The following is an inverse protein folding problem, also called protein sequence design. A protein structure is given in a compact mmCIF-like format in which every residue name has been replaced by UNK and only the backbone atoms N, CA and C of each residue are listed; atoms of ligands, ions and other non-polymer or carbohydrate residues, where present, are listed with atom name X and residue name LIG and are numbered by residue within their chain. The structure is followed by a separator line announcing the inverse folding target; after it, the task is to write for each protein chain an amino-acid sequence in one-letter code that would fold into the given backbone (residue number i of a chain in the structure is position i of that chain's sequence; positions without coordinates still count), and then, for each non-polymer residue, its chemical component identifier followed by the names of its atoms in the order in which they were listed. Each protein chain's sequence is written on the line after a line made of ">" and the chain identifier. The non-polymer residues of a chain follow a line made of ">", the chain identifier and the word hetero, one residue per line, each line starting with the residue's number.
data_IF_447432318732
#
_entry.id   IF_447432318732
#
_cell.length_a   1.000
_cell.length_b   1.000
_cell.length_c   1.000
_cell.angle_alpha   90.00
_cell.angle_beta   90.00
_cell.angle_gamma   90.00
#
_symmetry.space_group_name_H-M   'P 1'
#
loop_
_entity.id
_entity.type
_entity.pdbx_description
1 polymer ?
#
# COMPACT_ATOMS: atom_id res chain seq x y z
N UNK A 1 -16.80 -15.77 -60.09
CA UNK A 1 -17.88 -15.43 -58.89
C UNK A 1 -17.07 -15.71 -57.75
N UNK A 2 -15.95 -14.25 -56.93
CA UNK A 2 -15.46 -14.81 -56.16
C UNK A 2 -16.22 -14.67 -54.23
N UNK A 3 -15.85 -15.39 -53.80
CA UNK A 3 -16.64 -15.26 -52.46
C UNK A 3 -16.33 -14.26 -51.31
N UNK A 4 -16.58 -13.79 -50.48
CA UNK A 4 -16.67 -12.54 -49.37
C UNK A 4 -15.48 -13.39 -48.41
N UNK A 5 -14.28 -12.49 -48.53
CA UNK A 5 -13.63 -13.26 -47.12
C UNK A 5 -14.10 -12.74 -45.86
N UNK A 6 -14.77 -13.58 -44.85
CA UNK A 6 -15.14 -12.99 -43.26
C UNK A 6 -13.98 -13.32 -42.72
N UNK A 7 -13.45 -11.45 -42.62
CA UNK A 7 -12.52 -11.04 -41.36
C UNK A 7 -12.93 -10.99 -40.47
N UNK A 8 -12.87 -11.64 -39.37
CA UNK A 8 -13.05 -10.71 -38.09
C UNK A 8 -12.30 -9.96 -37.79
N UNK A 9 -12.09 -8.99 -37.95
CA UNK A 9 -11.21 -7.61 -37.04
C UNK A 9 -11.65 -7.55 -35.91
N UNK A 10 -11.17 -8.44 -35.28
CA UNK A 10 -10.85 -8.50 -33.52
C UNK A 10 -10.41 -7.18 -33.11
N UNK A 11 -11.35 -6.80 -32.76
CA UNK A 11 -11.43 -5.15 -31.90
C UNK A 11 -11.15 -5.32 -30.49
N UNK A 12 -10.12 -5.66 -30.01
CA UNK A 12 -9.46 -5.75 -28.94
C UNK A 12 -9.91 -4.76 -27.47
N UNK A 13 -11.67 -5.03 -28.08
CA UNK A 13 -11.95 -3.88 -26.49
C UNK A 13 -11.98 -4.58 -25.24
N UNK A 14 -10.98 -3.86 -24.45
CA UNK A 14 -10.83 -4.38 -23.13
C UNK A 14 -11.91 -4.21 -22.57
N UNK A 15 -12.25 -5.31 -21.95
CA UNK A 15 -13.89 -5.38 -21.62
C UNK A 15 -13.88 -4.41 -20.23
N UNK A 16 -14.25 -3.17 -20.54
CA UNK A 16 -14.96 -2.14 -19.43
C UNK A 16 -16.39 -2.69 -18.91
N UNK A 17 -15.40 -3.99 -17.72
CA UNK A 17 -16.48 -4.32 -16.35
C UNK A 17 -16.03 -2.83 -15.83
N UNK A 18 -17.04 -3.03 -14.80
CA UNK A 18 -16.91 -2.23 -13.48
C UNK A 18 -15.11 -2.63 -13.08
N UNK A 19 -14.59 -1.62 -12.41
CA UNK A 19 -13.51 -1.64 -11.69
C UNK A 19 -13.67 -2.85 -10.79
N UNK A 20 -14.36 -3.15 -10.15
CA UNK A 20 -14.90 -4.19 -8.84
C UNK A 20 -14.72 -5.34 -9.67
N UNK A 21 -15.36 -5.65 -10.51
CA UNK A 21 -15.28 -7.05 -11.58
C UNK A 21 -13.83 -7.78 -12.07
N UNK A 22 -13.03 -6.47 -12.63
CA UNK A 22 -11.62 -6.68 -13.02
C UNK A 22 -10.94 -7.22 -11.46
N UNK A 23 -11.61 -6.31 -10.63
CA UNK A 23 -10.52 -6.40 -9.46
C UNK A 23 -10.34 -8.04 -8.82
N UNK A 24 -12.11 -8.47 -8.84
CA UNK A 24 -12.24 -9.42 -8.34
C UNK A 24 -11.66 -10.88 -9.18
N UNK A 25 -11.70 -10.31 -10.20
CA UNK A 25 -10.94 -11.58 -11.14
C UNK A 25 -9.10 -11.70 -11.16
N UNK A 26 -9.02 -10.68 -10.57
CA UNK A 26 -7.74 -10.79 -10.56
C UNK A 26 -7.26 -10.90 -9.14
N UNK A 27 -7.48 -11.14 -8.37
CA UNK A 27 -7.61 -10.83 -6.88
C UNK A 27 -7.88 -12.62 -6.69
N UNK A 28 -8.86 -12.90 -7.22
CA UNK A 28 -8.56 -14.91 -7.19
C UNK A 28 -7.05 -15.38 -7.74
N UNK A 29 -7.09 -15.07 -8.70
CA UNK A 29 -5.75 -15.44 -9.37
C UNK A 29 -4.44 -14.98 -8.56
N UNK A 30 -4.17 -13.94 -7.80
CA UNK A 30 -3.24 -13.13 -7.04
C UNK A 30 -3.05 -13.59 -5.86
N UNK A 31 -4.39 -14.74 -5.47
CA UNK A 31 -4.61 -14.45 -4.19
C UNK A 31 -3.32 -15.35 -3.26
N UNK A 32 -2.10 -15.68 -3.76
CA UNK A 32 -0.90 -16.01 -2.83
C UNK A 32 -0.44 -15.02 -2.37
N UNK A 33 -0.52 -13.91 -3.46
CA UNK A 33 0.33 -12.49 -2.92
C UNK A 33 -0.46 -12.23 -1.51
N UNK A 34 -1.42 -12.74 -1.04
CA UNK A 34 -1.81 -12.10 0.16
C UNK A 34 -1.58 -12.47 1.44
N UNK A 35 -0.55 -13.56 0.97
CA UNK A 35 0.68 -13.85 2.19
C UNK A 35 1.44 -12.77 2.72
N UNK A 36 1.90 -11.42 1.37
CA UNK A 36 2.64 -10.05 1.91
C UNK A 36 2.43 -9.97 2.90
N UNK A 37 0.68 -9.45 2.86
CA UNK A 37 -0.17 -8.15 3.81
C UNK A 37 0.26 -8.85 4.95
N UNK A 38 -0.01 -10.50 5.01
CA UNK A 38 -0.32 -10.93 6.27
C UNK A 38 1.09 -11.22 6.90
N UNK A 39 2.37 -11.62 6.50
CA UNK A 39 3.49 -11.77 7.01
C UNK A 39 3.47 -10.31 7.44
N UNK A 40 3.28 -9.17 6.46
CA UNK A 40 3.64 -7.73 7.41
C UNK A 40 2.81 -7.07 8.18
N UNK A 41 1.68 -7.75 8.67
CA UNK A 41 1.41 -7.87 9.76
C UNK A 41 1.63 -8.29 10.92
N UNK A 42 1.61 -9.78 10.63
CA UNK A 42 2.49 -10.39 11.42
C UNK A 42 3.83 -10.08 12.12
N UNK A 43 4.46 -9.45 11.37
CA UNK A 43 6.06 -9.09 11.37
C UNK A 43 5.70 -7.69 12.63
N UNK A 44 4.75 -7.26 12.95
CA UNK A 44 4.27 -5.87 13.93
C UNK A 44 4.12 -6.85 14.84
N UNK A 45 4.75 -8.13 16.03
CA UNK A 45 4.67 -8.46 17.10
C UNK A 45 4.26 -7.61 18.25
N UNK A 46 4.57 -6.50 18.49
CA UNK A 46 4.70 -5.78 19.94
C UNK A 46 2.82 -5.57 19.52
N UNK A 47 2.30 -5.12 18.48
CA UNK A 47 1.00 -4.78 18.12
C UNK A 47 -0.04 -6.16 18.38
N UNK A 48 0.38 -7.23 18.28
CA UNK A 48 -0.27 -8.54 18.15
C UNK A 48 -0.22 -8.49 19.70
N UNK A 49 0.78 -8.27 20.50
CA UNK A 49 0.74 -8.68 21.93
C UNK A 49 -0.41 -7.53 22.52
N UNK A 50 -0.02 -6.45 22.46
CA UNK A 50 -0.67 -5.46 22.99
C UNK A 50 -2.29 -5.35 23.25
N UNK A 51 -2.75 -5.96 21.81
CA UNK A 51 -4.12 -6.42 21.69
C UNK A 51 -5.13 -6.97 22.99
N UNK A 52 -4.60 -7.61 23.94
CA UNK A 52 -4.54 -8.15 25.21
C UNK A 52 -5.33 -6.86 26.00
N UNK A 53 -4.21 -5.86 25.77
CA UNK A 53 -4.74 -4.80 26.94
C UNK A 53 -5.47 -3.82 26.45
N UNK A 54 -6.67 -3.94 25.98
CA UNK A 54 -7.23 -2.77 25.72
C UNK A 54 -8.68 -2.76 26.05
N UNK A 55 -8.92 -1.73 26.42
CA UNK A 55 -10.56 -1.84 27.31
C UNK A 55 -11.07 -0.78 25.37
N UNK A 56 -11.13 -0.99 24.89
CA UNK A 56 -11.18 -0.31 23.50
C UNK A 56 -12.24 -1.56 22.87
N UNK A 57 -13.76 -1.94 22.17
CA UNK A 57 -13.99 -2.59 21.86
C UNK A 57 -13.89 -2.32 19.90
N UNK A 58 -14.14 -1.40 19.42
CA UNK A 58 -14.55 -0.55 18.23
C UNK A 58 -13.11 0.67 18.18
N UNK A 59 -13.10 0.80 17.10
CA UNK A 59 -12.20 1.36 16.58
C UNK A 59 -12.48 1.89 14.89
N UNK A 60 -12.31 3.66 14.71
CA UNK A 60 -12.39 3.12 13.08
C UNK A 60 -11.52 4.38 12.91
N UNK A 61 -10.83 3.83 11.77
CA UNK A 61 -9.45 4.25 11.11
C UNK A 61 -9.63 4.10 9.55
N UNK A 62 -9.43 5.35 9.45
CA UNK A 62 -9.60 6.00 7.80
C UNK A 62 -8.08 6.30 7.30
N UNK A 63 -7.70 5.12 6.68
CA UNK A 63 -6.33 5.14 5.97
C UNK A 63 -5.78 6.12 4.61
N UNK A 64 -5.66 7.09 5.13
CA UNK A 64 -4.94 7.87 3.71
C UNK A 64 -3.98 6.88 3.09
N UNK A 65 -3.97 7.39 1.74
CA UNK A 65 -3.36 6.25 0.73
C UNK A 65 -1.91 5.98 1.30
N UNK A 66 -1.59 4.82 1.62
CA UNK A 66 -0.26 4.20 1.78
C UNK A 66 0.24 3.42 0.76
N UNK A 67 1.13 3.60 0.74
CA UNK A 67 1.87 2.51 -0.75
C UNK A 67 1.80 0.97 -0.19
N UNK A 68 1.83 0.81 0.56
CA UNK A 68 1.57 -0.56 1.51
C UNK A 68 0.42 -0.72 2.38
N UNK A 69 -0.76 -1.82 1.72
CA UNK A 69 -1.74 -2.13 3.08
C UNK A 69 -1.50 -3.43 3.51
N UNK A 70 -1.57 -3.47 5.10
CA UNK A 70 -1.76 -4.57 5.94
C UNK A 70 -3.04 -4.46 6.67
N UNK A 71 -3.00 -5.49 7.87
CA UNK A 71 -4.20 -5.08 8.74
C UNK A 71 -3.66 -3.67 9.67
N UNK A 72 -3.08 -2.87 9.84
CA UNK A 72 -2.47 -2.05 11.01
C UNK A 72 -2.34 -0.71 9.71
N UNK A 73 -2.61 -1.07 8.54
CA UNK A 73 -3.58 -0.04 7.50
C UNK A 73 -5.19 -0.10 7.75
N UNK A 74 -5.59 -0.91 8.22
CA UNK A 74 -6.62 -1.05 8.59
C UNK A 74 -7.76 -0.35 9.44
N UNK A 75 -7.17 -1.09 10.93
CA UNK A 75 -7.24 -1.00 11.93
C UNK A 75 -6.45 -0.63 13.05
N UNK A 76 -6.99 0.58 13.66
CA UNK A 76 -5.90 1.85 14.83
C UNK A 76 -5.44 0.32 15.67
N UNK A 77 -3.60 0.81 16.12
CA UNK A 77 -3.15 -0.21 16.90
C UNK A 77 -3.56 0.03 17.62
N UNK A 78 -3.05 -1.55 18.36
CA UNK A 78 -3.90 -1.08 20.26
C UNK A 78 -2.71 -0.62 20.82
N UNK A 79 -1.28 -0.51 20.30
CA UNK A 79 -0.22 -0.19 21.19
C UNK A 79 0.33 1.78 21.21
N UNK A 80 -0.55 1.77 19.85
CA UNK A 80 -0.86 3.19 19.78
C UNK A 80 -2.16 4.34 20.33
N UNK A 81 -2.42 4.32 21.76
CA UNK A 81 -3.83 5.62 21.95
C UNK A 81 -3.16 6.45 21.99
N UNK A 82 -1.99 7.46 21.31
CA UNK A 82 -1.64 8.61 21.46
C UNK A 82 -1.05 8.34 20.09
N UNK A 83 -1.24 9.42 18.90
CA UNK A 83 -0.82 10.21 17.90
C UNK A 83 0.21 10.67 18.01
N UNK A 84 1.90 10.08 18.55
CA UNK A 84 3.12 10.40 18.15
C UNK A 84 3.52 11.36 19.58
N UNK A 85 2.88 10.86 20.67
CA UNK A 85 3.18 11.26 21.95
C UNK A 85 3.96 10.07 22.70
N UNK A 86 4.18 9.29 22.27
CA UNK A 86 5.31 8.08 23.00
C UNK A 86 6.23 6.89 21.71
N UNK A 87 7.03 8.47 21.46
CA UNK A 87 8.35 7.70 21.56
C UNK A 87 8.95 6.83 22.31
N UNK A 88 8.72 5.69 23.00
CA UNK A 88 9.12 5.02 24.24
C UNK A 88 10.85 4.96 24.25
N UNK A 89 11.46 6.32 24.59
CA UNK A 89 12.59 6.61 25.07
C UNK A 89 13.46 5.72 26.19
N UNK A 90 12.28 5.53 26.69
CA UNK A 90 11.99 4.90 27.91
C UNK A 90 12.20 3.07 27.70
N UNK A 91 12.34 2.04 26.58
CA UNK A 91 12.57 1.23 26.11
C UNK A 91 13.48 0.94 25.06
N UNK A 92 14.54 1.66 24.73
CA UNK A 92 15.61 1.88 24.24
C UNK A 92 16.37 0.40 24.02
N UNK A 93 16.23 -0.70 23.90
CA UNK A 93 17.06 -1.66 23.72
C UNK A 93 18.02 -0.75 23.21
N UNK A 94 19.41 -1.57 23.21
CA UNK A 94 20.83 -0.76 23.10
C UNK A 94 20.20 0.39 21.88
N UNK A 95 20.80 1.67 22.06
CA UNK A 95 20.22 2.52 20.94
C UNK A 95 21.27 2.49 19.51
N UNK A 96 22.36 1.53 19.76
CA UNK A 96 23.33 1.10 18.79
C UNK A 96 22.31 -0.10 17.84
N UNK A 97 21.28 -0.75 18.32
CA UNK A 97 20.92 -1.53 17.81
C UNK A 97 19.26 -0.94 16.61
N UNK A 98 19.54 0.18 17.19
CA UNK A 98 17.84 0.84 16.37
C UNK A 98 18.51 0.94 14.54
N UNK A 99 20.08 1.46 14.52
CA UNK A 99 20.61 1.66 13.31
C UNK A 99 19.71 0.14 12.02
N UNK A 100 20.70 -1.31 12.47
CA UNK A 100 20.85 -1.75 11.84
C UNK A 100 19.68 -3.04 11.94
N UNK A 101 18.75 -2.68 12.83
CA UNK A 101 17.14 -2.88 12.94
C UNK A 101 16.44 -2.26 12.16
N UNK A 102 16.64 -1.20 11.90
CA UNK A 102 15.92 0.04 10.86
C UNK A 102 16.79 -0.70 9.58
N UNK A 103 17.56 -0.74 8.71
CA UNK A 103 18.17 -1.40 7.40
C UNK A 103 17.94 -2.84 7.34
N UNK A 104 17.75 -3.36 8.31
CA UNK A 104 17.15 -5.01 8.01
C UNK A 104 15.41 -4.44 7.68
N UNK A 105 14.88 -3.70 8.40
CA UNK A 105 13.04 -3.21 8.44
C UNK A 105 13.27 -3.07 6.68
N UNK A 106 14.23 -1.97 6.33
CA UNK A 106 14.30 -1.19 4.93
C UNK A 106 14.92 -2.38 3.93
N UNK A 107 15.67 -3.70 4.07
CA UNK A 107 15.75 -4.11 2.88
C UNK A 107 14.40 -5.52 2.83
N UNK A 108 13.99 -5.90 3.79
CA UNK A 108 13.37 -6.66 4.39
C UNK A 108 11.91 -6.34 3.69
N UNK A 109 11.52 -4.94 4.09
CA UNK A 109 10.10 -4.59 3.44
C UNK A 109 10.78 -4.34 2.17
N UNK A 110 11.21 -3.37 1.51
CA UNK A 110 12.02 -3.02 0.05
C UNK A 110 11.60 -4.47 -0.60
N UNK A 111 12.73 -5.67 -0.23
CA UNK A 111 12.34 -7.08 -1.03
C UNK A 111 10.60 -7.61 -1.40
N UNK A 112 9.85 -7.49 -0.09
CA UNK A 112 8.66 -7.54 -0.09
C UNK A 112 8.26 -6.83 -0.84
N UNK A 113 8.12 -5.20 -0.81
CA UNK A 113 7.05 -4.61 -1.88
C UNK A 113 7.40 -4.95 -3.59
N UNK A 114 8.97 -5.27 -3.89
CA UNK A 114 9.45 -5.39 -4.89
C UNK A 114 8.56 -6.48 -5.84
N UNK A 115 8.44 -7.89 -4.98
CA UNK A 115 8.04 -8.81 -5.11
C UNK A 115 6.58 -8.82 -5.20
N UNK A 116 5.77 -8.25 -4.39
CA UNK A 116 4.34 -7.92 -4.52
C UNK A 116 4.04 -6.70 -5.50
N UNK A 117 4.16 -5.91 -5.40
CA UNK A 117 3.66 -4.85 -6.59
C UNK A 117 4.14 -5.72 -8.21
N UNK A 118 5.35 -5.57 -7.82
CA UNK A 118 5.90 -6.45 -9.47
C UNK A 118 5.16 -7.65 -9.68
N UNK A 119 4.69 -8.29 -8.66
CA UNK A 119 3.81 -9.52 -9.37
C UNK A 119 2.47 -9.24 -9.36
N UNK A 120 1.92 -8.15 -8.80
CA UNK A 120 0.70 -7.23 -9.45
C UNK A 120 0.47 -6.82 -10.84
N UNK A 121 1.97 -5.87 -11.11
CA UNK A 121 1.61 -5.42 -12.51
C UNK A 121 1.80 -6.72 -13.47
N UNK A 122 2.91 -7.71 -13.45
CA UNK A 122 2.68 -8.56 -14.23
C UNK A 122 1.28 -9.39 -14.51
N UNK A 123 0.69 -9.98 -13.33
CA UNK A 123 -0.23 -10.38 -13.11
C UNK A 123 -1.54 -9.55 -13.98
N UNK A 124 -1.65 -8.78 -13.85
CA UNK A 124 -2.55 -7.50 -14.61
C UNK A 124 -2.18 -7.64 -16.44
N UNK A 125 -1.05 -7.30 -17.01
CA UNK A 125 0.01 -7.03 -17.93
C UNK A 125 -0.48 -8.63 -18.45
N UNK A 126 0.15 -9.90 -17.59
CA UNK A 126 0.22 -11.46 -18.62
C UNK A 126 -0.70 -12.20 -17.60
N UNK A 127 -1.04 -11.98 -17.06
CA UNK A 127 -2.34 -13.46 -16.31
C UNK A 127 -1.28 -14.11 -15.82
N UNK A 128 -0.24 -13.91 -15.14
CA UNK A 128 1.54 -14.85 -14.42
C UNK A 128 1.71 -13.70 -13.83
N UNK A 129 2.60 -14.21 -12.33
CA UNK A 129 3.42 -13.60 -11.81
C UNK A 129 4.75 -14.51 -11.24
N UNK A 130 5.58 -14.24 -11.33
CA UNK A 130 7.03 -14.61 -10.45
C UNK A 130 7.65 -13.68 -9.60
N UNK A 131 7.23 -14.09 -8.07
CA UNK A 131 7.61 -13.37 -7.25
C UNK A 131 9.18 -13.03 -6.81
N UNK A 132 10.19 -14.15 -7.87
CA UNK A 132 11.99 -14.03 -7.30
C UNK A 132 11.96 -13.43 -8.32
N UNK A 133 11.78 -13.28 -9.16
CA UNK A 133 11.76 -12.64 -11.11
C UNK A 133 11.72 -11.27 -10.37
N UNK A 134 10.31 -10.45 -9.65
CA UNK A 134 10.04 -10.10 -9.16
C UNK A 134 11.05 -8.54 -8.19
N UNK A 135 11.33 -9.56 -7.17
CA UNK A 135 12.12 -9.11 -6.53
C UNK A 135 13.61 -8.88 -7.11
N UNK A 136 14.00 -9.61 -7.87
CA UNK A 136 15.34 -9.28 -8.83
C UNK A 136 15.29 -8.03 -9.68
N UNK A 137 14.12 -7.80 -10.41
CA UNK A 137 14.38 -6.69 -11.19
C UNK A 137 14.17 -5.34 -10.12
N UNK A 138 12.80 -5.40 -9.26
CA UNK A 138 13.09 -4.16 -8.82
C UNK A 138 13.38 -4.04 -7.02
N UNK A 139 13.56 -5.44 -6.56
CA UNK A 139 14.16 -5.12 -5.05
C UNK A 139 14.90 -3.88 -5.05
N UNK A 140 15.96 -3.51 -5.44
CA UNK A 140 17.28 -2.56 -5.38
C UNK A 140 16.47 -1.05 -5.35
N UNK A 141 15.31 -0.90 -6.65
CA UNK A 141 14.80 0.74 -6.43
C UNK A 141 13.69 0.63 -5.55
N UNK A 142 12.98 -0.51 -5.08
CA UNK A 142 11.94 -0.23 -4.10
C UNK A 142 12.77 -0.18 -2.33
N UNK A 143 14.18 -0.61 -2.27
CA UNK A 143 14.45 -0.96 -0.92
C UNK A 143 15.19 0.92 -0.64
N UNK A 144 15.83 1.03 -1.72
CA UNK A 144 15.77 3.05 -2.08
C UNK A 144 14.38 3.47 -2.13
N UNK A 145 13.52 3.41 -2.35
CA UNK A 145 12.26 3.70 -2.39
C UNK A 145 12.18 3.83 -0.94
N UNK A 146 12.09 2.67 -0.15
CA UNK A 146 11.53 2.51 1.05
C UNK A 146 12.25 3.46 2.33
N UNK A 147 13.79 3.14 2.00
CA UNK A 147 14.78 3.74 2.61
C UNK A 147 14.29 5.56 2.56
N UNK A 148 13.99 6.07 1.19
CA UNK A 148 13.67 7.15 0.93
C UNK A 148 12.22 7.98 1.72
N UNK A 149 11.54 7.06 2.04
CA UNK A 149 9.88 7.04 2.88
C UNK A 149 10.37 7.32 4.39
N UNK A 150 11.46 6.13 4.85
CA UNK A 150 11.50 6.29 6.21
C UNK A 150 12.13 7.54 6.10
N UNK A 151 13.72 7.85 5.25
CA UNK A 151 14.50 9.18 6.17
C UNK A 151 13.75 10.15 6.02
N UNK A 152 12.68 10.45 5.25
CA UNK A 152 11.82 10.95 4.83
C UNK A 152 10.65 11.47 6.24
N UNK A 153 10.09 10.33 6.37
CA UNK A 153 9.06 10.66 8.06
C UNK A 153 10.28 11.27 9.25
N UNK A 154 11.32 10.18 9.12
CA UNK A 154 12.32 10.86 10.39
C UNK A 154 13.49 12.36 10.06
N UNK A 155 12.90 12.75 9.08
CA UNK A 155 13.23 14.47 9.08
C UNK A 155 12.05 15.16 9.09
N UNK A 156 10.77 14.78 8.69
CA UNK A 156 9.94 15.29 8.67
C UNK A 156 9.38 15.50 10.54
N UNK A 157 9.61 14.47 11.49
CA UNK A 157 9.99 14.55 13.03
C UNK A 157 10.53 15.29 13.88
N UNK A 158 12.07 15.72 13.01
CA UNK A 158 12.84 16.23 13.52
C UNK A 158 12.71 18.09 13.57
N UNK A 159 12.43 18.60 12.94
CA UNK A 159 11.31 20.48 13.05
C UNK A 159 10.08 20.27 14.08
N UNK A 160 9.39 18.87 14.28
CA UNK A 160 8.05 19.00 14.86
C UNK A 160 8.48 18.55 16.10
N UNK A 161 10.05 18.13 17.01
CA UNK A 161 10.44 17.71 18.27
C UNK A 161 10.78 19.48 18.57
N UNK A 162 11.13 20.37 17.67
CA UNK A 162 11.80 21.51 18.10
C UNK A 162 10.49 22.91 17.88
N UNK A 163 9.59 22.16 17.28
CA UNK A 163 8.65 23.59 17.08
C UNK A 163 7.09 22.59 17.02
N UNK A 164 6.83 22.54 18.41
CA UNK A 164 4.96 21.55 18.17
C UNK A 164 3.90 22.33 17.62
N UNK A 165 3.94 23.63 17.32
CA UNK A 165 3.11 24.30 16.03
C UNK A 165 2.95 23.80 14.67
N UNK A 166 4.07 23.45 14.50
CA UNK A 166 4.59 22.94 13.66
C UNK A 166 3.95 21.30 12.97
N UNK A 167 2.88 20.93 14.15
CA UNK A 167 2.83 19.75 13.98
C UNK A 167 1.44 19.26 12.76
N UNK A 168 0.76 20.43 13.07
CA UNK A 168 -0.25 20.22 12.42
C UNK A 168 -0.05 20.57 10.51
N UNK A 169 0.94 21.64 10.38
CA UNK A 169 1.72 21.99 9.08
C UNK A 169 2.05 20.88 8.23
N UNK A 170 3.25 19.94 9.19
CA UNK A 170 4.08 18.80 9.13
C UNK A 170 2.82 17.72 8.64
N UNK A 171 2.26 17.00 9.22
CA UNK A 171 0.97 16.55 8.72
C UNK A 171 0.36 16.68 7.82
N UNK A 172 0.19 18.34 7.31
CA UNK A 172 -0.66 18.58 6.34
C UNK A 172 0.49 18.18 5.24
N UNK A 173 1.66 18.26 5.33
CA UNK A 173 2.81 18.69 4.04
C UNK A 173 2.51 17.14 3.65
N UNK A 174 2.57 15.76 4.68
CA UNK A 174 2.44 14.59 4.59
C UNK A 174 1.32 13.94 3.87
N UNK A 175 0.69 14.72 4.09
CA UNK A 175 -1.08 13.78 3.15
C UNK A 175 -0.67 14.56 2.00
N UNK A 176 -0.08 15.80 1.60
CA UNK A 176 -0.10 16.37 0.61
C UNK A 176 0.48 15.88 -0.46
N UNK A 177 1.73 15.44 0.14
CA UNK A 177 3.00 14.55 -0.40
C UNK A 177 2.39 13.26 -0.82
N UNK A 178 1.99 12.49 0.26
CA UNK A 178 1.11 11.21 0.13
C UNK A 178 0.37 10.77 -1.28
N UNK A 179 -0.62 12.29 -1.23
CA UNK A 179 -1.75 12.14 -2.10
C UNK A 179 -1.03 12.52 -3.91
N UNK A 180 -0.30 13.58 -3.59
CA UNK A 180 0.65 13.73 -5.01
C UNK A 180 1.23 12.28 -5.23
N UNK A 181 2.33 12.09 -4.69
CA UNK A 181 3.06 11.31 -4.53
C UNK A 181 2.83 9.30 -4.43
N UNK A 182 1.63 9.60 -3.86
CA UNK A 182 1.10 7.90 -4.12
C UNK A 182 1.00 6.73 -5.32
N UNK A 183 0.82 7.57 -6.35
CA UNK A 183 1.42 6.22 -7.56
C UNK A 183 2.32 6.21 -7.97
N UNK A 184 3.09 6.62 -7.43
CA UNK A 184 4.90 7.03 -7.51
C UNK A 184 4.88 5.24 -7.90
N UNK A 185 4.76 4.33 -7.27
CA UNK A 185 5.32 2.92 -7.12
C UNK A 185 4.55 1.85 -8.23
N UNK A 186 3.40 2.35 -8.26
CA UNK A 186 2.57 1.55 -9.10
C UNK A 186 3.17 1.63 -10.36
N UNK A 187 3.43 3.68 -10.73
CA UNK A 187 4.10 3.70 -12.07
C UNK A 187 5.19 3.23 -12.21
N UNK A 188 6.59 2.99 -11.45
CA UNK A 188 7.33 2.53 -11.35
C UNK A 188 7.21 0.86 -11.76
N UNK A 189 6.42 0.39 -11.10
CA UNK A 189 6.71 -0.97 -11.94
C UNK A 189 5.58 -1.53 -12.98
N UNK A 190 5.06 -0.73 -13.05
CA UNK A 190 4.00 -0.95 -14.21
C UNK A 190 4.27 -0.75 -15.63
N UNK A 191 5.12 0.55 -15.35
CA UNK A 191 6.28 1.25 -16.58
C UNK A 191 7.54 0.50 -16.53
N UNK A 192 8.05 0.29 -15.87
CA UNK A 192 9.58 -0.05 -15.74
C UNK A 192 10.63 0.93 -15.31
N UNK A 193 9.73 2.06 -14.63
CA UNK A 193 11.00 3.35 -14.48
C UNK A 193 11.71 3.14 -13.21
N UNK A 194 12.48 4.72 -13.21
CA UNK A 194 13.58 4.55 -12.31
C UNK A 194 12.26 5.28 -11.14
N UNK A 195 13.02 5.65 -10.14
CA UNK A 195 11.81 6.41 -8.94
C UNK A 195 11.55 7.99 -9.10
N UNK A 196 12.80 8.34 -9.91
CA UNK A 196 12.56 10.09 -10.00
C UNK A 196 11.84 10.43 -11.15
N UNK A 197 11.66 9.39 -12.46
CA UNK A 197 11.16 9.50 -13.66
C UNK A 197 9.23 8.88 -13.21
N UNK A 198 9.57 7.58 -12.05
CA UNK A 198 8.19 7.70 -11.87
C UNK A 198 7.67 8.78 -10.75
N UNK A 199 7.98 9.36 -10.06
CA UNK A 199 7.69 10.26 -9.27
C UNK A 199 7.22 11.30 -9.81
N UNK A 200 7.82 11.75 -10.94
CA UNK A 200 7.38 12.89 -11.82
C UNK A 200 6.03 11.95 -12.98
N UNK A 201 5.75 11.38 -13.04
CA UNK A 201 5.02 10.68 -13.99
C UNK A 201 4.05 10.89 -13.09
N UNK A 202 3.69 10.24 -12.31
CA UNK A 202 3.05 9.42 -10.68
C UNK A 202 1.76 11.43 -10.33
N UNK A 203 3.23 12.32 -9.93
CA UNK A 203 2.78 13.64 -10.11
C UNK A 203 2.20 14.37 -11.13
N UNK A 204 2.12 13.90 -12.38
CA UNK A 204 1.54 14.18 -13.41
C UNK A 204 0.26 13.69 -13.91
N UNK A 205 0.16 12.54 -13.58
CA UNK A 205 -0.90 11.44 -13.72
C UNK A 205 -2.25 11.86 -12.47
N UNK A 206 -1.38 12.51 -11.37
CA UNK A 206 -2.61 13.00 -9.86
C UNK A 206 -3.15 14.54 -10.26
N UNK A 207 -2.24 15.46 -11.46
CA UNK A 207 -2.31 16.41 -11.22
C UNK A 207 -3.49 16.79 -12.71
N UNK A 208 -3.29 15.87 -13.47
CA UNK A 208 -4.54 15.99 -14.65
C UNK A 208 -5.85 15.33 -14.41
N UNK A 209 -5.71 14.01 -13.74
CA UNK A 209 -6.96 13.14 -13.51
C UNK A 209 -7.32 13.49 -12.44
N UNK A 210 -6.97 14.04 -11.41
CA UNK A 210 -7.28 14.45 -9.97
C UNK A 210 -8.33 13.51 -9.53
N UNK A 211 -7.75 12.16 -9.15
CA UNK A 211 -8.54 11.25 -8.68
C UNK A 211 -9.55 10.75 -7.37
N UNK A 212 -9.35 12.35 -7.00
CA UNK A 212 -10.20 12.53 -5.76
C UNK A 212 -11.42 11.60 -4.95
N UNK A 213 -12.51 11.40 -5.87
CA UNK A 213 -12.90 10.56 -5.57
C UNK A 213 -12.15 9.15 -5.27
N UNK A 214 -11.76 8.50 -6.18
CA UNK A 214 -11.30 6.57 -6.06
C UNK A 214 -10.76 6.67 -4.83
N UNK A 215 -10.12 8.41 -4.13
CA UNK A 215 -8.94 8.15 -2.64
C UNK A 215 -10.62 7.71 -1.84
N UNK A 216 -11.27 9.27 -1.93
CA UNK A 216 -12.33 9.17 -0.83
C UNK A 216 -12.79 8.28 -0.52
N UNK A 217 -13.32 7.01 -2.05
CA UNK A 217 -13.79 5.84 -1.99
C UNK A 217 -13.07 4.78 -1.13
N UNK A 218 -11.92 4.61 -1.37
CA UNK A 218 -10.60 3.89 -0.63
C UNK A 218 -10.81 4.23 0.95
N UNK A 219 -10.84 5.46 0.91
CA UNK A 219 -11.07 6.16 2.88
C UNK A 219 -12.25 5.78 3.36
N UNK A 220 -13.19 5.45 2.59
CA UNK A 220 -14.52 5.59 3.33
C UNK A 220 -14.73 3.39 3.39
N UNK A 221 -14.02 2.74 1.93
CA UNK A 221 -14.40 1.74 2.33
C UNK A 221 -13.67 0.78 3.32
N UNK A 222 -12.18 1.28 3.41
CA UNK A 222 -11.04 1.41 4.50
C UNK A 222 -11.86 1.40 5.96
N UNK A 223 -12.36 2.86 5.92
CA UNK A 223 -13.05 3.09 7.41
C UNK A 223 -14.20 2.37 7.66
N UNK A 224 -15.35 1.58 6.69
CA UNK A 224 -16.48 0.54 6.64
C UNK A 224 -15.32 -1.04 7.24
N UNK A 225 -14.34 -1.22 6.63
CA UNK A 225 -13.90 -2.64 7.46
C UNK A 225 -13.05 -2.19 8.62
N UNK A 226 -12.75 -1.76 9.37
CA UNK A 226 -12.28 -1.27 10.50
C UNK A 226 -13.02 -1.25 11.30
N UNK A 227 -14.17 -1.39 11.72
CA UNK A 227 -15.26 -1.74 12.40
C UNK A 227 -15.27 -2.99 12.49
N UNK A 228 -15.49 -4.09 11.74
CA UNK A 228 -15.53 -5.71 12.41
C UNK A 228 -14.62 -6.11 12.19
N UNK A 229 -13.06 -5.48 11.85
CA UNK A 229 -11.88 -6.09 11.86
C UNK A 229 -11.26 -5.45 13.29
N UNK A 230 -11.76 -4.29 13.58
CA UNK A 230 -11.00 -4.02 15.01
C UNK A 230 -11.91 -4.56 16.24
N UNK A 231 -13.31 -4.80 16.25
CA UNK A 231 -14.41 -5.74 17.34
C UNK A 231 -13.22 -7.43 17.25
N UNK A 232 -12.71 -7.60 15.73
CA UNK A 232 -12.32 -9.32 16.00
C UNK A 232 -10.28 -8.94 16.09
N UNK A 233 -9.58 -8.13 16.39
CA UNK A 233 -8.27 -7.52 16.41
C UNK A 233 -8.59 -7.51 18.26
N UNK A 234 -9.32 -6.72 18.75
CA UNK A 234 -9.04 -6.21 20.04
C UNK A 234 -9.71 -7.13 21.01
N UNK A 235 -10.04 -8.50 20.47
CA UNK A 235 -10.40 -9.97 21.59
C UNK A 235 -9.46 -10.62 21.97
N UNK A 236 -7.61 -10.00 21.19
CA UNK A 236 -6.58 -10.59 22.14
C UNK A 236 -6.24 -11.05 20.88
N UNK A 237 -4.54 -11.71 21.28
CA UNK A 237 -3.74 -12.20 19.98
C UNK A 237 -3.94 -12.91 18.86
N UNK A 238 -4.50 -14.14 19.46
CA UNK A 238 -5.57 -14.75 18.60
C UNK A 238 -6.46 -14.73 17.76
N UNK A 239 -7.55 -13.88 18.29
CA UNK A 239 -8.20 -13.30 17.20
C UNK A 239 -7.85 -11.89 16.14
N UNK A 240 -6.70 -11.80 16.96
CA UNK A 240 -5.93 -10.59 15.62
C UNK A 240 -5.17 -11.17 14.87
N UNK A 241 -4.83 -11.97 14.82
CA UNK A 241 -3.94 -13.18 13.68
C UNK A 241 -5.29 -13.31 12.53
N UNK A 242 -6.50 -14.08 13.57
CA UNK A 242 -7.70 -14.30 12.42
C UNK A 242 -7.89 -13.21 11.84
N UNK A 243 -7.83 -11.69 12.14
CA UNK A 243 -8.09 -10.50 11.73
C UNK A 243 -7.35 -10.53 10.79
N UNK A 244 -5.77 -10.65 10.69
CA UNK A 244 -4.68 -10.35 9.84
C UNK A 244 -5.41 -11.25 8.48
N UNK A 245 -5.13 -12.66 8.99
CA UNK A 245 -5.65 -13.37 7.70
C UNK A 245 -7.26 -13.04 6.89
N UNK A 246 -7.87 -12.24 7.68
CA UNK A 246 -9.10 -12.36 6.91
C UNK A 246 -9.21 -10.47 5.96
N UNK A 247 -7.85 -9.68 6.64
CA UNK A 247 -7.38 -8.28 6.33
C UNK A 247 -6.74 -8.64 5.04
N UNK A 248 -5.38 -9.39 5.24
CA UNK A 248 -4.81 -10.02 4.00
C UNK A 248 -5.27 -9.79 2.36
N UNK A 249 -6.51 -10.22 2.31
CA UNK A 249 -7.44 -10.37 1.02
C UNK A 249 -7.61 -8.99 0.25
N UNK A 250 -8.18 -8.59 1.58
CA UNK A 250 -8.86 -7.06 1.28
C UNK A 250 -7.59 -6.40 1.01
N UNK A 251 -6.67 -6.18 1.37
CA UNK A 251 -5.71 -5.37 1.23
C UNK A 251 -5.11 -5.78 -0.52
N UNK A 252 -4.92 -6.83 -0.60
CA UNK A 252 -4.72 -7.52 -1.96
C UNK A 252 -5.24 -6.61 -2.72
N UNK A 253 -6.93 -6.85 -2.56
CA UNK A 253 -7.86 -6.20 -3.40
C UNK A 253 -7.64 -4.90 -3.34
N UNK A 254 -7.36 -3.74 -2.08
CA UNK A 254 -7.10 -2.36 -3.08
C UNK A 254 -6.07 -1.98 -3.46
N UNK A 255 -4.78 -2.92 -3.48
CA UNK A 255 -3.64 -2.48 -3.95
C UNK A 255 -3.42 -2.93 -5.59
N UNK A 256 -5.01 -4.14 -5.81
CA UNK A 256 -5.16 -4.55 -6.93
C UNK A 256 -5.88 -3.64 -7.97
N UNK A 257 -6.93 -2.98 -7.18
CA UNK A 257 -7.86 -2.30 -7.61
C UNK A 257 -7.07 -0.58 -7.88
N UNK A 258 -6.24 -0.25 -6.96
CA UNK A 258 -5.41 1.04 -7.14
C UNK A 258 -4.30 0.98 -8.45
N UNK A 259 -3.81 -0.27 -8.59
CA UNK A 259 -2.62 -0.52 -10.13
C UNK A 259 -3.30 -0.50 -11.14
N UNK A 260 -4.99 -1.01 -11.15
CA UNK A 260 -5.95 -0.77 -12.22
C UNK A 260 -6.32 0.93 -12.65
N UNK A 261 -6.45 1.56 -11.50
CA UNK A 261 -6.68 3.04 -11.56
C UNK A 261 -5.61 3.47 -12.18
N UNK A 262 -4.55 3.10 -11.78
CA UNK A 262 -2.87 3.83 -12.31
C UNK A 262 -2.87 3.36 -13.59
N UNK A 263 -3.06 2.04 -14.25
CA UNK A 263 -2.77 2.08 -15.76
C UNK A 263 -3.88 2.84 -16.43
N UNK A 264 -5.08 2.48 -15.71
CA UNK A 264 -6.31 3.21 -16.79
C UNK A 264 -5.90 4.84 -17.14
N UNK A 265 -5.46 5.65 -16.04
CA UNK A 265 -4.94 6.84 -15.57
C UNK A 265 -3.64 6.68 -17.03
N UNK A 266 -2.96 6.60 -16.80
CA UNK A 266 -1.59 6.11 -17.92
C UNK A 266 -2.16 5.69 -19.02
N UNK A 267 -3.30 4.71 -19.52
CA UNK A 267 -3.46 4.33 -20.81
C UNK A 267 -4.22 5.78 -22.04
N UNK A 268 -4.75 6.66 -20.89
CA UNK A 268 -5.92 7.83 -21.34
C UNK A 268 -4.47 8.52 -21.75
N UNK A 269 -3.72 8.95 -21.21
CA UNK A 269 -2.12 9.68 -21.89
C UNK A 269 -1.76 9.63 -22.82
N UNK A 270 -2.01 8.09 -23.61
CA UNK A 270 -1.05 7.80 -24.62
C UNK A 270 -1.56 7.23 -25.74
N UNK A 271 -2.92 7.33 -25.89
CA UNK A 271 -4.49 8.03 -26.61
C UNK A 271 -4.54 10.02 -27.35
N UNK A 272 -3.72 10.80 -26.93
CA UNK A 272 -3.74 12.17 -26.58
C UNK A 272 -2.58 12.23 -27.18
#
# INVERSE_FOLDING_TARGET
>A
MVQPSDDPSSDGSRPRGLLFDRTLTHVERLLPLALVPLVTALLNVDDLTATGGTDTLVSVRASFPVYRYDLWSIVESPGDGSTLASVPLDSVGPLALVPPLLGVYVVVSGLLSAGYFGSIAAGIETGRFDFGTNVRRFGVRLIVLEAVVVAGVFLALVPLVAVPPLFALAVLALLVLSYLFFPTVYVLVLEDRGIGSAARRAYGLVKRHQPVWFFLALLAVTALCSVPLSMLTYLGPVPAVIAAVVAAPIALAFNVATALKVDEMAAIDTTT
#
